data_IF_744306808464
#
_entry.id   IF_744306808464
#
_cell.length_a   1.000
_cell.length_b   1.000
_cell.length_c   1.000
_cell.angle_alpha   90.00
_cell.angle_beta   90.00
_cell.angle_gamma   90.00
#
_symmetry.space_group_name_H-M   'P 1'
#
loop_
_entity.id
_entity.type
_entity.pdbx_description
1 polymer ?
#
# COMPACT_ATOMS: atom_id res chain seq x y z
N UNK A 1 51.70 -7.67 0.26
CA UNK A 1 50.12 -8.22 0.49
C UNK A 1 48.87 -7.04 1.43
N UNK A 2 48.57 -6.19 0.04
CA UNK A 2 47.42 -5.37 0.66
C UNK A 2 46.01 -5.88 1.61
N UNK A 3 45.57 -6.16 2.67
CA UNK A 3 44.61 -6.53 3.03
C UNK A 3 43.87 -5.73 1.87
N UNK A 4 43.10 -6.16 1.29
CA UNK A 4 41.94 -5.52 0.69
C UNK A 4 40.62 -5.67 1.80
N UNK A 5 40.05 -5.09 2.40
CA UNK A 5 39.18 -4.66 3.23
C UNK A 5 37.91 -4.97 2.31
N UNK A 6 37.30 -6.08 1.93
CA UNK A 6 36.24 -6.06 1.46
C UNK A 6 35.84 -4.75 1.64
N UNK A 7 35.00 -4.28 0.61
CA UNK A 7 34.39 -3.03 0.75
C UNK A 7 32.86 -3.32 1.59
N UNK A 8 32.42 -3.10 2.93
CA UNK A 8 31.21 -3.30 3.11
C UNK A 8 30.19 -2.98 2.12
N UNK A 9 29.02 -3.73 2.23
CA UNK A 9 27.84 -3.47 0.96
C UNK A 9 26.61 -3.41 2.38
N UNK A 10 26.15 -2.39 1.98
CA UNK A 10 24.25 -2.25 2.23
C UNK A 10 23.57 -2.18 1.60
N UNK A 11 22.94 -3.27 1.28
CA UNK A 11 21.81 -3.68 0.19
C UNK A 11 20.79 -2.47 0.75
N UNK A 12 19.68 -2.08 -0.40
CA UNK A 12 18.58 -0.83 -0.14
C UNK A 12 17.41 -1.56 0.83
N UNK A 13 16.86 -2.65 0.29
CA UNK A 13 15.74 -3.56 0.91
C UNK A 13 15.43 -4.69 0.78
N UNK A 14 16.36 -5.72 0.74
CA UNK A 14 16.17 -7.51 0.72
C UNK A 14 15.31 -7.79 1.59
N UNK A 15 14.41 -8.82 0.98
CA UNK A 15 13.29 -9.60 2.13
C UNK A 15 14.20 -10.61 2.92
N UNK A 16 13.48 -10.16 4.07
CA UNK A 16 13.58 -11.20 5.39
C UNK A 16 13.27 -12.19 5.62
N UNK A 17 13.83 -13.32 5.09
CA UNK A 17 13.16 -14.63 4.97
C UNK A 17 13.79 -15.60 5.99
N UNK A 18 13.15 -16.19 6.66
CA UNK A 18 14.16 -17.08 8.11
C UNK A 18 13.46 -18.52 7.13
N UNK A 19 14.17 -19.85 8.14
CA UNK A 19 13.91 -20.88 8.00
C UNK A 19 12.25 -21.39 8.03
N UNK A 20 11.58 -20.52 8.60
CA UNK A 20 10.23 -20.62 9.02
C UNK A 20 9.30 -20.51 7.48
N UNK A 21 9.65 -19.80 6.34
CA UNK A 21 9.25 -19.39 5.38
C UNK A 21 9.48 -20.68 4.27
N UNK A 22 10.68 -20.99 4.84
CA UNK A 22 11.39 -22.43 3.87
C UNK A 22 10.86 -23.23 3.91
N UNK A 23 10.59 -23.56 5.33
CA UNK A 23 9.67 -24.90 5.37
C UNK A 23 8.60 -25.18 5.31
N UNK A 24 7.86 -23.86 5.72
CA UNK A 24 6.44 -23.77 5.05
C UNK A 24 5.91 -24.01 3.42
N UNK A 25 6.87 -23.67 2.62
CA UNK A 25 6.87 -23.18 1.35
C UNK A 25 7.38 -24.99 0.54
N UNK A 26 8.13 -25.56 1.30
CA UNK A 26 8.80 -27.11 1.11
C UNK A 26 6.93 -28.28 1.46
N UNK A 27 6.47 -27.81 2.70
CA UNK A 27 4.95 -28.42 3.02
C UNK A 27 4.10 -28.40 2.25
N UNK A 28 4.09 -26.83 1.77
CA UNK A 28 3.46 -26.33 0.39
C UNK A 28 3.08 -27.54 -0.23
N UNK A 29 4.75 -27.28 -1.30
CA UNK A 29 4.94 -28.70 -2.11
C UNK A 29 4.44 -29.65 -2.02
N UNK A 30 4.82 -30.22 -0.87
CA UNK A 30 4.66 -31.66 -0.46
C UNK A 30 3.36 -32.10 -0.21
N UNK A 31 2.51 -31.27 0.01
CA UNK A 31 0.88 -31.43 -0.11
C UNK A 31 0.19 -31.75 -1.12
N UNK A 32 0.78 -31.39 -2.46
CA UNK A 32 0.31 -31.28 -4.03
C UNK A 32 -0.64 -30.25 -4.14
N UNK A 33 -1.12 -29.31 -3.24
CA UNK A 33 -1.94 -28.15 -3.33
C UNK A 33 -0.68 -26.88 -3.42
N UNK A 34 -0.67 -26.18 -4.53
CA UNK A 34 0.14 -25.11 -4.75
C UNK A 34 -0.68 -23.61 -5.22
N UNK A 35 -1.81 -24.36 -5.94
CA UNK A 35 -2.50 -22.81 -6.38
C UNK A 35 -3.61 -22.47 -5.35
N UNK A 36 -4.44 -21.68 -5.63
CA UNK A 36 -5.13 -21.12 -4.23
C UNK A 36 -6.15 -22.12 -3.88
N UNK A 37 -5.61 -22.08 -2.03
CA UNK A 37 -6.09 -23.35 -1.26
C UNK A 37 -6.68 -22.58 -0.41
N UNK A 38 -6.30 -23.58 0.74
CA UNK A 38 -6.37 -23.36 2.11
C UNK A 38 -5.54 -22.55 3.05
N UNK A 39 -4.13 -22.69 2.30
CA UNK A 39 -3.06 -21.79 3.31
C UNK A 39 -3.35 -20.13 2.51
N UNK A 40 -4.28 -20.03 1.03
CA UNK A 40 -4.80 -18.46 1.35
C UNK A 40 -5.92 -18.35 2.03
N UNK A 41 -6.73 -19.29 1.76
CA UNK A 41 -8.32 -19.04 3.03
C UNK A 41 -7.77 -18.48 4.39
N UNK A 42 -6.81 -19.02 4.58
CA UNK A 42 -6.26 -19.12 6.49
C UNK A 42 -5.64 -17.89 6.41
N UNK A 43 -4.54 -17.71 5.42
CA UNK A 43 -3.82 -15.53 5.38
C UNK A 43 -4.81 -15.41 5.08
N UNK A 44 -6.45 -14.92 4.31
CA UNK A 44 -7.12 -14.36 4.32
C UNK A 44 -7.90 -14.06 5.41
N UNK A 45 -7.90 -14.40 6.37
CA UNK A 45 -8.75 -15.06 7.80
C UNK A 45 -7.41 -13.91 8.81
N UNK A 46 -7.05 -14.35 8.74
CA UNK A 46 -5.38 -14.46 9.34
C UNK A 46 -5.52 -12.39 9.44
N UNK A 47 -5.08 -12.02 8.27
CA UNK A 47 -5.04 -10.63 7.98
C UNK A 47 -5.71 -9.94 8.12
N UNK A 48 -7.23 -10.52 8.07
CA UNK A 48 -8.34 -9.62 8.65
C UNK A 48 -8.99 -9.72 10.02
N UNK A 49 -8.39 -10.62 10.81
CA UNK A 49 -8.20 -10.65 11.88
C UNK A 49 -6.88 -9.24 12.60
N UNK A 50 -5.80 -9.10 11.68
CA UNK A 50 -5.03 -8.43 11.86
C UNK A 50 -4.96 -7.10 11.79
N UNK A 51 -6.05 -6.63 10.75
CA UNK A 51 -6.20 -5.61 10.36
C UNK A 51 -7.30 -4.94 11.63
N UNK A 52 -8.00 -5.80 12.01
CA UNK A 52 -9.15 -5.29 12.81
C UNK A 52 -8.38 -4.90 13.93
N UNK A 53 -7.87 -5.51 14.64
CA UNK A 53 -7.22 -5.74 15.92
C UNK A 53 -5.88 -5.52 16.29
N UNK A 54 -4.65 -5.76 15.21
CA UNK A 54 -3.64 -5.48 15.35
C UNK A 54 -1.95 -6.49 16.49
N UNK A 55 -3.28 -7.76 16.04
CA UNK A 55 -2.82 -8.69 17.03
C UNK A 55 -2.21 -10.06 16.13
N UNK A 56 -1.78 -10.66 15.68
CA UNK A 56 -1.20 -12.11 14.90
C UNK A 56 -1.67 -13.19 15.80
N UNK A 57 -1.73 -12.80 16.90
CA UNK A 57 -2.19 -14.26 18.13
C UNK A 57 -3.62 -14.98 18.01
N UNK A 58 -4.17 -14.38 17.21
CA UNK A 58 -5.58 -14.99 17.42
C UNK A 58 -5.84 -16.58 16.32
N UNK A 59 -6.40 -17.12 16.87
CA UNK A 59 -6.63 -18.24 16.28
C UNK A 59 -7.77 -18.27 15.25
N UNK A 60 -7.35 -18.22 14.04
CA UNK A 60 -8.83 -17.98 13.41
C UNK A 60 -9.17 -19.71 12.59
N UNK A 61 -8.75 -20.42 13.63
CA UNK A 61 -9.34 -21.78 12.95
C UNK A 61 -10.46 -22.14 13.75
N UNK A 62 -10.51 -21.49 14.84
CA UNK A 62 -11.68 -21.79 15.66
C UNK A 62 -13.00 -21.55 15.14
N UNK A 63 -14.66 -22.24 15.38
CA UNK A 63 -15.55 -21.77 14.32
C UNK A 63 -16.15 -20.68 14.40
N UNK A 64 -15.77 -19.66 15.42
CA UNK A 64 -16.13 -17.79 16.11
C UNK A 64 -15.16 -17.35 15.23
N UNK A 65 -13.99 -17.62 15.06
CA UNK A 65 -13.10 -16.85 14.34
C UNK A 65 -13.00 -17.09 12.85
N UNK A 66 -13.57 -18.36 12.46
CA UNK A 66 -13.60 -18.53 11.39
C UNK A 66 -14.88 -17.84 10.52
N UNK A 67 -16.00 -17.96 11.10
CA UNK A 67 -17.32 -17.20 10.94
C UNK A 67 -16.87 -15.63 10.85
N UNK A 68 -16.19 -15.12 11.91
CA UNK A 68 -15.82 -13.44 12.21
C UNK A 68 -14.84 -13.09 11.01
N UNK A 69 -14.11 -13.70 10.70
CA UNK A 69 -12.63 -13.27 9.82
C UNK A 69 -13.32 -13.86 8.58
N UNK A 70 -13.74 -14.95 7.95
CA UNK A 70 -14.10 -15.08 6.49
C UNK A 70 -14.67 -13.68 5.93
N UNK A 71 -14.35 -14.14 4.46
CA UNK A 71 -14.79 -12.88 3.53
C UNK A 71 -14.71 -11.27 3.67
N UNK A 72 -13.52 -10.72 4.34
CA UNK A 72 -13.19 -9.56 5.13
C UNK A 72 -11.64 -9.58 4.07
N UNK A 73 -11.37 -10.11 3.37
CA UNK A 73 -9.85 -9.70 3.29
C UNK A 73 -10.13 -10.94 1.93
N UNK A 74 -9.62 -10.02 0.77
CA UNK A 74 -9.74 -11.08 -0.45
C UNK A 74 -7.75 -11.27 -1.02
N UNK A 75 -7.25 -12.15 -1.10
CA UNK A 75 -5.91 -12.08 -1.14
C UNK A 75 -5.74 -12.33 -3.04
N UNK A 76 -4.73 -11.30 -3.76
CA UNK A 76 -4.48 -11.40 -5.32
C UNK A 76 -3.03 -11.26 -4.96
N UNK A 77 -1.89 -11.53 -6.54
CA UNK A 77 -0.81 -11.59 -6.88
C UNK A 77 0.00 -10.54 -6.89
N UNK A 78 -1.06 -8.78 -6.83
CA UNK A 78 -0.31 -7.48 -6.31
C UNK A 78 -1.03 -6.74 -5.91
N UNK A 79 -0.34 -6.03 -5.10
CA UNK A 79 -1.66 -4.77 -4.39
C UNK A 79 -2.27 -4.16 -5.90
N UNK A 80 -1.60 -3.77 -6.85
CA UNK A 80 -1.71 -2.83 -8.17
C UNK A 80 -3.73 -3.94 -8.58
N UNK A 81 -3.45 -5.25 -8.36
CA UNK A 81 -4.43 -5.99 -8.90
C UNK A 81 -5.56 -5.77 -7.94
N UNK A 82 -5.29 -6.07 -6.53
CA UNK A 82 -5.94 -5.45 -5.69
C UNK A 82 -6.83 -3.82 -5.81
N UNK A 83 -6.33 -3.06 -5.94
CA UNK A 83 -6.52 -1.97 -6.08
C UNK A 83 -7.26 -1.37 -7.44
N UNK A 84 -6.61 -2.38 -8.98
CA UNK A 84 -7.87 -2.48 -9.60
C UNK A 84 -9.12 -2.48 -9.34
N UNK A 85 -9.19 -4.04 -9.14
CA UNK A 85 -10.92 -4.80 -8.50
C UNK A 85 -11.30 -4.26 -7.62
N UNK A 86 -10.79 -3.34 -6.49
CA UNK A 86 -11.54 -2.40 -5.59
C UNK A 86 -12.03 -1.20 -6.65
N UNK A 87 -11.22 -0.66 -7.40
CA UNK A 87 -12.24 0.08 -8.47
C UNK A 87 -13.02 -0.14 -9.51
N UNK A 88 -13.08 -1.57 -9.57
CA UNK A 88 -14.32 -2.31 -10.92
C UNK A 88 -15.29 -2.33 -10.45
N UNK A 89 -15.40 -3.62 -8.78
CA UNK A 89 -16.06 -3.11 -8.18
C UNK A 89 -17.00 -2.21 -7.34
N UNK A 90 -16.31 -0.96 -7.13
CA UNK A 90 -16.81 0.46 -7.17
C UNK A 90 -17.73 0.72 -8.59
N UNK A 91 -17.10 -0.10 -9.44
CA UNK A 91 -17.92 0.45 -11.02
C UNK A 91 -17.57 1.66 -11.79
N UNK A 92 -15.99 2.21 -11.60
CA UNK A 92 -15.29 3.02 -12.31
C UNK A 92 -14.81 2.42 -13.68
N UNK A 93 -15.39 3.66 -14.82
CA UNK A 93 -15.33 3.29 -16.26
C UNK A 93 -15.20 4.39 -17.05
N UNK A 94 -14.81 4.39 -18.17
CA UNK A 94 -14.57 5.59 -19.26
C UNK A 94 -15.30 6.80 -18.89
N UNK A 95 -15.09 7.78 -18.54
CA UNK A 95 -15.94 9.65 -18.32
C UNK A 95 -16.08 9.53 -16.52
N UNK A 96 -15.50 8.45 -16.19
CA UNK A 96 -15.18 8.80 -14.77
C UNK A 96 -14.10 9.68 -14.15
N UNK A 97 -13.86 10.42 -13.31
CA UNK A 97 -13.06 10.86 -12.43
C UNK A 97 -11.95 10.44 -11.38
N UNK A 98 -10.97 9.79 -11.19
CA UNK A 98 -10.56 9.28 -9.64
C UNK A 98 -9.28 10.33 -9.45
N UNK A 99 -9.13 10.86 -8.33
CA UNK A 99 -8.46 11.63 -7.81
C UNK A 99 -7.32 10.98 -7.16
N UNK A 100 -5.92 11.44 -7.27
CA UNK A 100 -4.79 10.46 -6.56
C UNK A 100 -4.05 11.18 -6.30
N UNK A 101 -3.14 11.28 -5.40
CA UNK A 101 -1.96 12.11 -5.16
C UNK A 101 -0.55 12.03 -6.27
N UNK A 102 -0.56 13.39 -6.46
CA UNK A 102 0.90 13.58 -7.44
C UNK A 102 2.25 12.84 -6.97
N UNK A 103 2.21 12.56 -5.84
CA UNK A 103 3.85 11.96 -4.93
C UNK A 103 2.86 10.52 -4.77
N UNK A 104 3.59 9.75 -5.56
CA UNK A 104 3.09 8.37 -5.13
C UNK A 104 3.42 7.58 -6.25
N UNK A 105 3.63 6.22 -6.01
CA UNK A 105 4.06 5.09 -6.87
C UNK A 105 3.26 4.85 -7.86
N UNK A 106 3.37 4.72 -8.97
CA UNK A 106 2.42 4.68 -10.63
C UNK A 106 1.24 3.62 -10.36
N UNK A 107 1.14 2.23 -9.73
CA UNK A 107 0.02 1.75 -9.31
C UNK A 107 -1.01 2.57 -8.94
N UNK A 108 -1.02 3.64 -7.77
CA UNK A 108 -2.28 4.18 -7.59
C UNK A 108 -2.75 4.67 -8.99
N UNK A 109 -2.51 5.37 -10.00
CA UNK A 109 -2.99 5.77 -10.80
C UNK A 109 -3.06 5.09 -12.05
N UNK A 110 -2.42 3.69 -12.34
CA UNK A 110 -2.25 3.12 -13.51
C UNK A 110 -3.46 2.29 -13.10
N UNK A 111 -3.69 1.87 -12.16
CA UNK A 111 -5.10 0.82 -11.74
C UNK A 111 -6.04 1.84 -12.02
N UNK A 112 -6.44 2.85 -11.80
CA UNK A 112 -7.89 3.86 -12.36
C UNK A 112 -7.66 3.94 -13.58
N UNK A 113 -5.99 3.86 -14.68
CA UNK A 113 -6.51 3.86 -15.87
C UNK A 113 -6.44 2.99 -16.87
N UNK A 114 -6.21 1.26 -16.28
CA UNK A 114 -6.80 0.29 -16.15
C UNK A 114 -8.43 0.16 -16.51
N UNK A 115 -9.18 0.91 -15.53
CA UNK A 115 -10.63 1.07 -15.86
C UNK A 115 -11.33 1.60 -16.64
N UNK A 116 -10.52 2.80 -17.34
CA UNK A 116 -10.69 3.84 -18.40
C UNK A 116 -11.40 4.97 -17.50
N UNK A 117 -10.69 5.03 -16.34
CA UNK A 117 -10.82 6.55 -15.90
C UNK A 117 -10.16 7.93 -16.57
N UNK A 118 -10.21 8.79 -16.00
CA UNK A 118 -9.59 9.79 -16.62
C UNK A 118 -8.93 10.59 -14.91
N UNK A 119 -7.50 9.98 -14.84
CA UNK A 119 -6.73 10.48 -13.65
C UNK A 119 -6.42 12.03 -13.78
N UNK A 120 -6.87 12.78 -12.18
CA UNK A 120 -6.51 13.95 -12.10
C UNK A 120 -5.76 13.59 -10.94
N UNK A 121 -4.57 14.24 -11.10
CA UNK A 121 -2.91 14.65 -9.68
C UNK A 121 -3.39 15.92 -8.91
N UNK A 122 -3.63 14.97 -7.61
CA UNK A 122 -3.60 16.60 -6.65
C UNK A 122 -2.29 16.27 -5.91
N UNK A 123 -1.87 17.99 -6.19
CA UNK A 123 -0.58 18.28 -5.16
C UNK A 123 -0.73 17.58 -3.82
N UNK A 124 0.70 17.54 -2.75
CA UNK A 124 1.03 17.75 -1.67
C UNK A 124 0.50 18.50 -0.97
N UNK A 125 0.70 18.77 0.38
CA UNK A 125 0.68 19.91 1.39
C UNK A 125 1.92 20.64 0.96
N UNK A 126 1.40 21.89 0.97
CA UNK A 126 2.88 22.82 1.33
C UNK A 126 3.19 22.22 2.46
N UNK A 127 5.02 22.36 2.46
CA UNK A 127 5.91 21.87 3.47
C UNK A 127 5.98 23.19 4.10
N UNK A 128 5.21 23.24 5.26
CA UNK A 128 4.84 24.61 6.59
C UNK A 128 5.33 24.07 8.25
N UNK A 129 5.16 22.99 8.29
CA UNK A 129 5.23 22.48 10.14
C UNK A 129 6.22 21.10 9.95
N UNK A 130 7.74 21.63 10.18
CA UNK A 130 8.53 20.16 10.41
C UNK A 130 7.70 19.04 11.26
N UNK A 131 6.60 19.44 11.85
CA UNK A 131 6.24 18.03 12.51
C UNK A 131 5.23 17.23 11.74
N UNK A 132 4.86 17.87 10.48
CA UNK A 132 4.00 17.23 9.56
C UNK A 132 4.46 17.29 8.51
N UNK A 133 5.73 17.24 7.83
CA UNK A 133 6.25 16.84 6.99
C UNK A 133 6.01 15.67 6.11
N UNK A 134 4.48 15.60 5.91
CA UNK A 134 4.25 14.40 5.30
C UNK A 134 3.61 14.48 4.26
N UNK A 135 4.23 13.87 3.12
CA UNK A 135 3.60 13.91 1.47
C UNK A 135 2.16 13.45 1.29
N UNK A 136 1.28 13.98 2.07
CA UNK A 136 0.01 13.37 2.11
C UNK A 136 -0.61 14.78 0.99
N UNK A 137 -1.65 14.70 0.28
CA UNK A 137 -2.18 14.85 -0.31
C UNK A 137 -2.92 16.55 0.01
N UNK A 138 -2.99 17.63 -0.77
CA UNK A 138 -3.52 18.99 -0.18
C UNK A 138 -5.01 18.88 -0.57
N UNK A 139 -5.65 18.59 0.89
CA UNK A 139 -6.93 18.83 1.16
C UNK A 139 -7.92 19.93 0.60
N UNK A 140 -7.40 20.90 0.61
CA UNK A 140 -8.19 22.33 0.00
C UNK A 140 -7.96 22.04 -1.76
N UNK A 141 -6.46 21.45 -2.16
CA UNK A 141 -6.69 21.72 -3.66
C UNK A 141 -7.54 19.99 -4.19
N UNK A 142 -7.28 19.17 -3.36
CA UNK A 142 -8.70 18.05 -3.55
C UNK A 142 -10.21 18.48 -3.63
N UNK A 143 -10.30 19.17 -2.19
CA UNK A 143 -12.12 19.17 -2.41
C UNK A 143 -11.81 20.79 -3.60
N UNK A 144 -11.34 21.91 -4.26
CA UNK A 144 -11.15 22.16 -5.56
C UNK A 144 -11.90 21.48 -6.59
N UNK A 145 -10.86 19.97 -7.06
CA UNK A 145 -11.25 19.37 -8.18
C UNK A 145 -11.90 18.63 -7.85
N UNK A 146 -13.06 18.13 -7.12
CA UNK A 146 -13.81 17.53 -7.07
C UNK A 146 -15.33 17.85 -8.34
N UNK A 147 -15.50 17.10 -9.26
CA UNK A 147 -16.73 17.78 -10.12
C UNK A 147 -17.52 16.49 -9.71
N UNK A 148 -18.77 15.96 -10.75
CA UNK A 148 -19.73 15.71 -10.95
C UNK A 148 -19.25 14.23 -11.43
N UNK A 149 -18.22 14.40 -12.36
CA UNK A 149 -17.81 13.17 -13.16
C UNK A 149 -16.56 12.20 -11.71
N UNK A 150 -16.23 13.03 -10.72
CA UNK A 150 -15.57 12.56 -9.66
C UNK A 150 -16.34 10.95 -8.85
N UNK A 151 -15.89 10.14 -8.95
CA UNK A 151 -16.37 8.74 -8.44
C UNK A 151 -15.47 8.30 -7.44
N UNK A 152 -14.02 8.30 -7.61
CA UNK A 152 -12.99 7.66 -6.26
C UNK A 152 -11.65 8.95 -6.23
N UNK A 153 -11.86 8.62 -4.74
CA UNK A 153 -10.32 9.65 -4.18
C UNK A 153 -9.33 8.56 -3.64
N UNK A 154 -8.20 8.22 -4.21
CA UNK A 154 -7.38 7.12 -4.07
C UNK A 154 -6.35 8.04 -3.08
N UNK A 155 -7.00 7.60 -1.67
CA UNK A 155 -5.26 8.34 -0.61
C UNK A 155 -3.83 7.22 -0.67
N UNK A 156 -2.86 7.31 -0.02
CA UNK A 156 -1.78 6.95 -0.28
C UNK A 156 -1.08 6.69 1.04
N UNK A 157 -0.96 5.85 1.44
CA UNK A 157 -0.16 6.07 3.35
C UNK A 157 1.05 6.03 2.91
N UNK A 158 1.89 7.17 2.46
CA UNK A 158 3.20 6.90 1.51
C UNK A 158 3.84 6.69 3.12
N UNK A 159 5.10 5.46 2.56
CA UNK A 159 6.22 5.59 4.01
C UNK A 159 6.22 4.48 5.06
N UNK A 160 4.18 4.48 5.08
CA UNK A 160 3.85 4.09 6.33
C UNK A 160 3.16 5.11 6.91
N UNK A 161 3.06 6.39 6.55
CA UNK A 161 2.39 7.25 7.36
C UNK A 161 0.87 7.03 6.68
N UNK A 162 -0.01 7.43 7.94
CA UNK A 162 -1.40 7.37 7.77
C UNK A 162 -2.26 8.68 7.11
N UNK A 163 -3.12 8.47 6.06
CA UNK A 163 -3.56 9.66 5.93
C UNK A 163 -4.78 10.31 7.02
N UNK A 164 -4.64 11.39 6.01
CA UNK A 164 -6.14 12.31 7.78
C UNK A 164 -7.41 11.82 6.74
N UNK A 165 -7.62 10.77 7.42
CA UNK A 165 -8.66 10.05 6.48
C UNK A 165 -10.27 11.02 7.20
N UNK A 166 -10.46 11.40 8.44
CA UNK A 166 -11.54 12.12 8.78
C UNK A 166 -11.37 13.48 8.06
N UNK A 167 -10.42 14.28 7.78
CA UNK A 167 -10.48 15.21 6.60
C UNK A 167 -11.41 14.99 5.20
N UNK A 168 -10.67 13.49 4.79
CA UNK A 168 -11.10 13.30 3.53
C UNK A 168 -12.33 12.79 3.52
N UNK A 169 -13.02 12.26 4.49
CA UNK A 169 -14.37 12.19 4.97
C UNK A 169 -15.36 13.38 4.71
N UNK A 170 -14.80 14.44 5.20
CA UNK A 170 -15.43 15.49 5.46
C UNK A 170 -15.32 16.34 4.31
N UNK A 171 -14.63 16.45 3.43
CA UNK A 171 -14.38 16.65 2.14
C UNK A 171 -15.49 16.35 1.37
N UNK A 172 -15.35 15.03 1.28
CA UNK A 172 -16.71 14.27 0.57
C UNK A 172 -17.99 14.35 0.75
N UNK A 173 -18.37 14.54 2.48
CA UNK A 173 -19.68 14.65 2.40
C UNK A 173 -20.25 16.21 2.11
N UNK A 174 -19.16 16.59 1.82
CA UNK A 174 -19.65 18.34 1.77
C UNK A 174 -20.06 18.55 0.28
N UNK A 175 -18.99 17.44 -0.24
CA UNK A 175 -19.31 17.35 -1.69
C UNK A 175 -20.86 16.37 -2.55
N UNK A 176 -21.11 15.62 -1.33
CA UNK A 176 -21.84 14.21 -1.60
C UNK A 176 -23.35 15.28 -2.30
N UNK A 177 -23.47 16.21 -2.50
CA UNK A 177 -24.70 17.05 -3.79
C UNK A 177 -23.95 16.60 -5.52
N UNK A 178 -22.92 17.01 -5.51
CA UNK A 178 -22.51 16.21 -7.03
C UNK A 178 -22.04 14.61 -7.41
N UNK A 179 -22.24 13.90 -6.40
CA UNK A 179 -22.12 12.68 -6.58
C UNK A 179 -23.67 11.98 -7.24
N UNK A 180 -23.34 11.61 -8.53
CA UNK A 180 -24.51 10.65 -9.03
C UNK A 180 -24.27 8.49 -8.92
N UNK A 181 -25.24 8.44 -8.34
CA UNK A 181 -25.22 6.77 -8.55
C UNK A 181 -24.85 5.98 -9.82
N UNK A 182 -24.41 5.12 -10.11
CA UNK A 182 -24.16 4.37 -11.69
C UNK A 182 -25.99 3.95 -11.24
N UNK A 183 -26.57 4.14 -12.77
CA UNK A 183 -27.69 3.63 -12.86
C UNK A 183 -27.39 2.53 -14.14
N UNK A 184 -28.22 1.20 -13.90
CA UNK A 184 -28.07 0.10 -14.28
C UNK A 184 -29.40 -0.37 -15.05
N UNK A 185 -29.26 -1.37 -16.38
CA UNK A 185 -30.58 -2.16 -16.61
C UNK A 185 -30.70 -3.66 -16.15
N UNK A 186 -31.55 -4.01 -16.27
CA UNK A 186 -31.66 -5.57 -15.41
C UNK A 186 -30.88 -6.57 -16.60
N UNK A 187 -30.88 -6.77 -17.91
CA UNK A 187 -29.63 -7.17 -18.66
C UNK A 187 -28.16 -6.47 -18.22
N UNK A 188 -27.48 -5.53 -17.92
CA UNK A 188 -26.53 -5.32 -17.22
C UNK A 188 -25.84 -6.43 -16.32
N UNK A 189 -24.55 -6.39 -16.61
CA UNK A 189 -23.68 -7.86 -15.55
C UNK A 189 -23.76 -7.45 -14.02
N UNK A 190 -23.40 -8.61 -13.43
CA UNK A 190 -23.37 -8.71 -12.00
C UNK A 190 -22.32 -7.81 -11.23
N UNK A 191 -21.43 -7.56 -11.92
CA UNK A 191 -20.79 -6.74 -11.69
C UNK A 191 -21.40 -5.47 -11.51
N UNK A 192 -21.39 -4.64 -12.77
CA UNK A 192 -22.36 -3.43 -12.48
C UNK A 192 -23.71 -3.55 -11.85
N UNK A 193 -24.43 -4.52 -11.65
CA UNK A 193 -25.61 -4.72 -10.63
C UNK A 193 -25.11 -4.23 -9.34
N UNK A 194 -24.02 -4.80 -8.93
CA UNK A 194 -22.80 -5.00 -7.13
C UNK A 194 -22.77 -3.77 -7.27
N UNK A 195 -21.78 -2.55 -8.25
CA UNK A 195 -21.51 -1.79 -8.57
C UNK A 195 -22.74 -0.23 -7.75
N UNK A 196 -23.96 -0.55 -8.69
CA UNK A 196 -25.03 0.22 -8.67
C UNK A 196 -25.64 0.03 -7.52
N UNK A 197 -25.62 -1.03 -6.59
CA UNK A 197 -25.82 -0.86 -5.07
C UNK A 197 -25.34 -0.44 -4.25
N UNK A 198 -23.64 -0.67 -4.45
CA UNK A 198 -22.57 0.14 -3.80
C UNK A 198 -22.96 1.36 -3.51
N UNK A 199 -23.00 1.85 -5.05
CA UNK A 199 -23.27 3.25 -4.78
C UNK A 199 -23.89 4.19 -4.23
N UNK A 200 -25.42 3.50 -4.49
CA UNK A 200 -26.18 3.68 -3.91
C UNK A 200 -26.63 3.95 -2.16
N UNK A 201 -25.71 2.45 -1.78
CA UNK A 201 -26.23 2.59 -0.41
C UNK A 201 -25.01 3.81 0.52
N UNK A 202 -23.75 3.82 -0.34
CA UNK A 202 -22.39 4.16 0.03
C UNK A 202 -23.37 6.43 -0.15
N UNK A 203 -24.26 6.58 -1.34
CA UNK A 203 -24.50 7.36 -1.76
C UNK A 203 -23.50 9.06 -1.69
N UNK A 204 -22.57 8.65 -2.08
CA UNK A 204 -21.13 9.84 -1.86
C UNK A 204 -20.22 9.30 -2.57
N UNK A 205 -18.57 10.02 -2.97
CA UNK A 205 -17.97 9.78 -3.75
C UNK A 205 -16.95 8.51 -2.43
N UNK A 206 -16.30 7.47 -3.28
CA UNK A 206 -16.10 6.46 -2.26
C UNK A 206 -14.36 7.00 -1.97
N UNK A 207 -13.75 6.76 -0.66
CA UNK A 207 -12.22 6.87 -0.26
C UNK A 207 -11.79 5.49 -0.40
N UNK A 208 -10.83 5.62 -1.07
CA UNK A 208 -10.07 4.00 -1.40
C UNK A 208 -8.69 4.73 -0.34
N UNK A 209 -7.96 3.51 0.08
CA UNK A 209 -6.45 3.60 0.70
C UNK A 209 -5.57 2.74 -0.42
N UNK A 210 -4.62 3.36 -0.87
CA UNK A 210 -3.44 2.47 -1.24
C UNK A 210 -2.78 2.67 0.30
N UNK A 211 -2.79 1.30 1.14
CA UNK A 211 -1.86 0.75 1.55
C UNK A 211 -0.71 0.09 1.67
N UNK A 212 -0.36 0.21 0.36
CA UNK A 212 0.77 -0.45 -0.08
C UNK A 212 1.80 -0.42 1.08
N UNK A 213 2.36 0.66 1.91
CA UNK A 213 3.01 0.62 2.91
C UNK A 213 2.47 0.71 3.73
N UNK A 214 1.38 0.50 3.83
CA UNK A 214 0.92 0.68 6.19
C UNK A 214 0.24 -0.54 6.90
N UNK A 215 0.79 -1.95 6.60
CA UNK A 215 0.29 -3.35 7.11
C UNK A 215 0.56 -2.57 8.63
N UNK A 216 -0.12 -2.67 9.46
CA UNK A 216 -0.43 -2.44 10.84
C UNK A 216 0.14 -1.36 11.16
N UNK A 217 -0.12 -0.28 10.21
CA UNK A 217 -0.54 1.21 10.80
C UNK A 217 -1.30 1.83 11.57
N UNK A 218 -1.47 2.56 12.09
CA UNK A 218 -2.57 2.70 13.10
C UNK A 218 -2.74 5.03 13.25
N UNK A 219 -3.77 4.97 13.10
CA UNK A 219 -4.23 6.52 13.25
C UNK A 219 -5.57 6.41 14.33
N UNK A 220 -5.44 7.95 15.19
CA UNK A 220 -7.00 7.71 15.97
C UNK A 220 -7.73 8.74 15.24
N UNK A 221 -9.09 7.67 14.90
CA UNK A 221 -10.08 8.25 13.64
C UNK A 221 -11.09 8.65 14.28
N UNK A 222 -11.61 9.93 14.81
CA UNK A 222 -13.19 10.03 15.39
C UNK A 222 -13.08 9.56 17.15
N UNK A 223 -11.77 9.62 17.17
CA UNK A 223 -11.19 9.24 18.56
C UNK A 223 -10.94 8.29 19.14
N UNK A 224 -11.12 7.09 18.02
CA UNK A 224 -10.77 5.74 18.36
C UNK A 224 -9.57 5.44 17.59
N UNK A 225 -8.83 4.33 17.99
CA UNK A 225 -7.05 4.02 17.34
C UNK A 225 -8.06 3.00 16.25
N UNK A 226 -7.72 3.37 14.63
CA UNK A 226 -8.17 2.46 14.10
C UNK A 226 -7.05 1.74 13.22
N UNK A 227 -6.77 0.71 12.75
CA UNK A 227 -5.73 0.31 12.16
C UNK A 227 -5.81 0.79 10.38
N UNK A 228 -4.61 0.70 9.56
CA UNK A 228 -5.04 0.40 7.86
C UNK A 228 -6.07 -0.29 7.58
N UNK A 229 -6.77 -0.23 6.78
CA UNK A 229 -7.59 -1.48 5.77
C UNK A 229 -9.01 -1.31 6.52
N UNK A 230 -9.00 -0.21 7.38
CA UNK A 230 -10.22 -0.51 8.27
C UNK A 230 -10.49 1.33 8.53
N UNK A 231 -10.36 2.44 7.79
CA UNK A 231 -10.11 3.53 7.44
C UNK A 231 -11.00 4.15 6.25
N UNK A 232 -10.72 3.28 5.30
CA UNK A 232 -11.41 4.00 3.78
C UNK A 232 -12.27 2.87 3.63
N UNK A 233 -13.51 3.14 2.59
CA UNK A 233 -14.47 2.19 1.97
C UNK A 233 -13.76 1.08 1.34
N UNK A 234 -12.41 1.37 0.71
CA UNK A 234 -11.77 0.09 0.10
C UNK A 234 -10.12 0.30 0.38
N UNK A 235 -9.77 -0.66 0.91
CA UNK A 235 -8.20 -0.23 0.65
C UNK A 235 -7.02 -1.23 0.15
N UNK A 236 -6.13 -1.33 -0.50
CA UNK A 236 -5.18 -2.44 -0.93
C UNK A 236 -4.00 -2.84 -0.36
N UNK A 237 -3.43 -3.89 -0.33
CA UNK A 237 -2.27 -3.80 0.90
C UNK A 237 -1.30 -4.80 -0.48
N UNK A 238 0.06 -4.42 -0.38
CA UNK A 238 1.20 -5.06 -1.42
C UNK A 238 1.85 -6.14 -0.39
N UNK A 239 2.35 -7.16 -1.12
CA UNK A 239 3.00 -8.16 -0.34
C UNK A 239 4.80 -8.51 -1.36
N UNK A 240 5.09 -7.35 -1.89
CA UNK A 240 5.82 -7.32 -2.52
C UNK A 240 7.14 -7.86 -2.10
N UNK A 241 8.19 -8.02 -2.66
CA UNK A 241 9.74 -8.72 -1.62
C UNK A 241 10.25 -7.65 -1.23
N UNK A 242 10.24 -6.17 -1.26
CA UNK A 242 10.52 -4.87 -0.72
C UNK A 242 9.47 -4.21 0.53
N UNK A 243 8.53 -4.93 0.54
CA UNK A 243 7.31 -4.70 1.83
C UNK A 243 7.91 -5.29 2.76
N UNK A 244 7.34 -4.83 3.85
CA UNK A 244 7.52 -4.90 5.57
C UNK A 244 6.97 -6.41 5.81
N UNK A 245 6.00 -7.22 4.88
CA UNK A 245 5.56 -8.34 4.81
C UNK A 245 5.67 -8.81 3.76
N UNK A 246 6.25 -9.72 3.42
CA UNK A 246 6.43 -10.36 1.74
C UNK A 246 5.81 -11.85 1.45
N UNK A 247 5.28 -11.63 0.29
CA UNK A 247 5.01 -12.99 -0.44
C UNK A 247 5.56 -13.26 -1.30
N UNK A 248 6.87 -12.66 -1.43
CA UNK A 248 7.63 -12.79 -2.95
C UNK A 248 7.04 -11.64 -3.82
N UNK A 249 5.72 -12.19 -4.59
CA UNK A 249 4.93 -11.05 -5.28
C UNK A 249 3.22 -11.68 -4.38
N UNK A 250 2.68 -10.33 -3.99
CA UNK A 250 1.18 -10.11 -3.64
C UNK A 250 0.60 -9.30 -2.92
N UNK A 251 -0.22 -9.44 -2.63
CA UNK A 251 -1.93 -8.15 -2.38
C UNK A 251 -2.75 -8.73 -1.93
N UNK A 252 -3.48 -7.88 -1.00
CA UNK A 252 -4.70 -8.23 -0.74
C UNK A 252 -5.52 -6.56 -0.66
N UNK A 253 -6.79 -7.03 -0.66
CA UNK A 253 -8.22 -6.34 -1.14
C UNK A 253 -9.26 -6.24 0.10
N UNK A 254 -9.20 -5.40 1.37
CA UNK A 254 -10.39 -5.07 2.33
C UNK A 254 -11.33 -3.63 1.65
N UNK A 255 -12.47 -3.94 2.39
CA UNK A 255 -13.63 -2.83 2.29
C UNK A 255 -14.60 -2.66 3.87
N UNK A 256 -14.89 -1.38 4.17
CA UNK A 256 -15.87 -1.59 5.16
C UNK A 256 -16.91 -2.59 5.05
N UNK A 257 -17.82 -2.43 5.63
CA UNK A 257 -19.12 -3.40 5.64
C UNK A 257 -20.23 -2.06 4.57
N UNK A 258 -20.88 -2.97 3.74
CA UNK A 258 -21.53 -2.09 3.29
C UNK A 258 -23.33 -2.17 3.09
N UNK A 259 -24.16 -1.45 3.91
CA UNK A 259 -25.35 -1.23 4.27
C UNK A 259 -25.97 -2.23 3.21
N UNK A 260 -27.05 -3.23 3.38
CA UNK A 260 -27.88 -4.10 2.52
C UNK A 260 -26.81 -5.07 1.99
N UNK A 261 -25.42 -5.05 1.54
CA UNK A 261 -24.75 -5.50 0.81
C UNK A 261 -24.24 -6.50 1.95
N UNK A 262 -24.32 -8.62 1.46
CA UNK A 262 -23.23 -8.89 2.42
C UNK A 262 -21.83 -8.91 2.08
N UNK A 263 -20.81 -8.85 2.89
CA UNK A 263 -19.17 -9.29 2.43
C UNK A 263 -19.04 -10.39 2.21
N UNK A 264 -19.60 -11.40 2.19
CA UNK A 264 -19.32 -12.42 1.30
C UNK A 264 -20.25 -12.68 -0.34
N UNK A 265 -20.87 -11.68 -0.72
CA UNK A 265 -21.08 -10.87 -2.03
C UNK A 265 -20.10 -10.85 -2.47
N UNK A 266 -19.44 -9.28 -1.79
CA UNK A 266 -18.34 -8.60 -2.50
C UNK A 266 -17.05 -9.56 -2.55
N UNK A 267 -17.10 -10.37 -1.46
CA UNK A 267 -15.66 -11.20 -1.67
C UNK A 267 -16.02 -12.48 -2.68
N UNK A 268 -17.43 -12.91 -3.36
CA UNK A 268 -17.44 -13.60 -4.33
C UNK A 268 -17.44 -12.96 -5.99
N UNK A 269 -17.39 -11.69 -5.60
CA UNK A 269 -16.98 -10.82 -7.13
C UNK A 269 -15.81 -10.36 -6.97
N UNK A 270 -14.81 -10.53 -5.76
CA UNK A 270 -12.84 -10.44 -5.92
C UNK A 270 -12.29 -12.00 -6.59
N UNK A 271 -13.48 -12.81 -6.26
CA UNK A 271 -12.95 -14.48 -6.06
C UNK A 271 -13.13 -14.26 -7.68
N UNK A 272 -14.34 -14.07 -8.35
CA UNK A 272 -14.93 -13.77 -9.70
C UNK A 272 -14.27 -13.44 -10.56
N UNK A 273 -13.81 -12.24 -10.26
CA UNK A 273 -13.02 -10.98 -11.11
C UNK A 273 -11.58 -11.89 -11.25
N UNK A 274 -10.76 -12.38 -10.38
CA UNK A 274 -9.51 -12.86 -9.95
C UNK A 274 -9.43 -13.78 -11.10
N UNK A 275 -10.56 -15.29 -10.73
CA UNK A 275 -10.50 -16.22 -11.01
C UNK A 275 -11.44 -16.17 -12.62
N UNK A 276 -11.28 -15.44 -13.94
CA UNK A 276 -11.79 -15.39 -15.67
C UNK A 276 -13.11 -15.50 -15.15
N UNK A 277 -13.73 -15.36 -14.27
CA UNK A 277 -15.41 -15.31 -13.94
C UNK A 277 -16.02 -16.45 -13.95
N UNK A 278 -15.44 -17.74 -13.47
CA UNK A 278 -15.53 -18.90 -13.05
C UNK A 278 -16.97 -18.52 -11.81
N UNK A 279 -17.74 -19.33 -11.78
CA UNK A 279 -18.52 -19.41 -11.23
C UNK A 279 -18.48 -20.65 -9.53
N UNK A 280 -17.22 -21.16 -9.69
CA UNK A 280 -17.07 -22.03 -9.00
C UNK A 280 -15.01 -22.11 -8.93
N UNK A 281 -14.44 -21.97 -7.44
CA UNK A 281 -13.08 -22.46 -7.54
C UNK A 281 -12.81 -23.63 -7.21
N UNK A 282 -11.31 -23.43 -7.00
CA UNK A 282 -10.76 -24.87 -7.39
C UNK A 282 -11.36 -25.79 -6.23
N UNK A 283 -11.13 -25.14 -5.45
CA UNK A 283 -11.85 -25.63 -3.83
C UNK A 283 -13.10 -26.65 -4.13
N UNK A 284 -13.98 -25.80 -4.67
CA UNK A 284 -15.71 -26.05 -4.91
C UNK A 284 -15.40 -27.12 -6.07
N UNK A 285 -14.89 -27.51 -6.74
CA UNK A 285 -14.49 -28.83 -7.68
C UNK A 285 -14.14 -29.88 -7.56
N UNK A 286 -13.31 -29.95 -6.32
CA UNK A 286 -12.81 -30.90 -5.84
C UNK A 286 -13.90 -32.17 -5.23
N UNK A 287 -15.13 -31.48 -5.41
CA UNK A 287 -16.29 -32.63 -4.53
C UNK A 287 -16.65 -33.16 -6.03
N UNK A 288 -16.69 -35.20 -6.07
CA UNK A 288 -17.40 -35.56 -7.04
C UNK A 288 -18.46 -35.12 -7.41
N UNK A 289 -18.45 -34.85 -9.02
CA UNK A 289 -19.44 -34.39 -9.52
C UNK A 289 -19.67 -33.09 -10.33
N UNK A 290 -18.38 -32.24 -9.15
CA UNK A 290 -18.76 -30.62 -9.08
C UNK A 290 -17.77 -29.99 -10.46
N UNK A 291 -18.09 -30.81 -11.79
CA UNK A 291 -17.38 -30.56 -12.38
C UNK A 291 -17.58 -29.26 -13.39
N UNK A 292 -18.77 -28.99 -13.43
CA UNK A 292 -19.40 -28.08 -14.07
C UNK A 292 -19.83 -26.92 -13.45
N UNK A 293 -19.12 -25.54 -14.39
CA UNK A 293 -19.61 -24.45 -13.81
C UNK A 293 -19.46 -23.53 -15.27
N UNK A 294 -19.74 -22.31 -14.77
CA UNK A 294 -20.44 -20.89 -15.61
C UNK A 294 -19.28 -20.08 -16.07
N UNK A 295 -18.74 -19.42 -17.02
CA UNK A 295 -18.40 -18.27 -16.83
C UNK A 295 -19.55 -17.10 -16.87
N UNK A 296 -19.41 -16.13 -15.93
CA UNK A 296 -20.09 -14.98 -15.92
C UNK A 296 -19.67 -13.58 -16.39
N UNK A 297 -18.40 -13.57 -16.84
CA UNK A 297 -17.78 -12.93 -17.41
C UNK A 297 -16.21 -13.04 -17.72
N UNK A 298 -15.53 -12.14 -18.67
CA UNK A 298 -14.06 -12.83 -19.09
C UNK A 298 -12.82 -11.58 -18.38
N UNK A 299 -13.28 -11.89 -17.22
CA UNK A 299 -12.12 -11.44 -16.42
C UNK A 299 -11.32 -11.85 -16.16
N UNK A 300 -10.17 -11.61 -15.09
CA UNK A 300 -8.42 -11.66 -14.83
C UNK A 300 -8.13 -12.63 -14.32
N UNK A 301 -6.99 -13.20 -14.45
CA UNK A 301 -6.23 -14.17 -13.85
C UNK A 301 -5.31 -13.47 -12.69
N UNK A 302 -6.42 -13.15 -11.28
CA UNK A 302 -4.94 -12.10 -10.36
C UNK A 302 -5.17 -12.90 -8.72
N UNK A 303 -5.50 -13.70 -8.75
CA UNK A 303 -5.45 -15.25 -7.64
C UNK A 303 -4.29 -15.31 -6.87
N UNK A 304 -3.83 -15.31 -5.58
CA UNK A 304 -2.96 -15.27 -5.01
C UNK A 304 -3.00 -17.26 -4.66
N UNK A 305 -1.69 -17.39 -4.86
CA UNK A 305 -0.96 -18.93 -4.79
C UNK A 305 -0.64 -19.46 -3.48
N UNK A 306 -1.14 -20.57 -2.84
CA UNK A 306 -0.65 -21.38 -1.57
C UNK A 306 0.68 -21.21 -1.41
N UNK A 307 1.65 -21.37 -2.33
CA UNK A 307 2.88 -20.93 -2.36
C UNK A 307 3.02 -19.74 -1.80
N UNK A 308 2.47 -18.49 -2.19
CA UNK A 308 2.50 -16.89 -1.88
C UNK A 308 1.93 -16.97 -0.48
N UNK A 309 0.71 -17.56 -0.21
CA UNK A 309 0.53 -17.64 0.99
C UNK A 309 0.85 -18.98 2.12
N UNK A 310 1.91 -19.79 1.69
CA UNK A 310 2.91 -20.04 2.98
C UNK A 310 3.99 -18.97 3.57
N UNK A 311 4.40 -18.36 2.50
CA UNK A 311 5.46 -17.29 3.12
C UNK A 311 5.02 -16.41 3.80
N UNK A 312 3.19 -15.79 3.48
CA UNK A 312 2.81 -14.69 4.42
C UNK A 312 2.20 -15.43 5.61
N UNK A 313 2.24 -16.34 5.77
CA UNK A 313 1.62 -17.16 7.09
C UNK A 313 2.43 -17.06 8.08
N UNK A 314 3.97 -17.16 7.96
CA UNK A 314 5.04 -17.06 8.53
C UNK A 314 5.35 -15.45 8.69
N UNK A 315 5.73 -14.96 8.10
CA UNK A 315 5.79 -13.15 7.82
C UNK A 315 4.85 -12.91 8.97
N UNK A 316 3.64 -12.90 8.77
CA UNK A 316 2.56 -12.68 9.64
C UNK A 316 2.81 -13.01 11.08
N UNK A 317 3.15 -13.96 11.34
CA UNK A 317 3.57 -14.65 13.30
C UNK A 317 4.93 -13.58 13.44
N UNK A 318 5.70 -13.59 12.37
CA UNK A 318 6.58 -12.64 12.60
C UNK A 318 6.83 -11.38 12.83
N UNK A 319 5.84 -10.56 11.66
CA UNK A 319 5.59 -9.16 11.39
C UNK A 319 5.42 -8.22 12.77
N UNK A 320 5.36 -8.16 14.29
CA UNK A 320 5.43 -7.26 15.11
C UNK A 320 6.90 -7.07 15.62
N UNK A 321 7.67 -8.27 15.31
CA UNK A 321 9.06 -8.03 15.69
C UNK A 321 9.64 -7.35 14.51
N UNK A 322 9.30 -7.48 13.02
CA UNK A 322 10.31 -6.72 12.07
C UNK A 322 9.20 -5.32 11.84
N UNK A 323 8.32 -5.02 12.17
CA UNK A 323 8.08 -3.16 12.60
C UNK A 323 9.20 -2.78 13.50
N UNK A 324 8.88 -3.71 15.15
CA UNK A 324 9.61 -2.96 15.96
C UNK A 324 11.22 -2.85 15.94
N UNK A 325 11.42 -4.03 14.96
CA UNK A 325 13.17 -3.38 14.62
C UNK A 325 13.43 -2.36 13.56
N UNK A 326 12.52 -2.28 12.51
CA UNK A 326 12.32 -1.21 11.88
C UNK A 326 12.39 0.21 12.96
N UNK A 327 11.01 0.17 13.89
CA UNK A 327 10.93 1.29 14.68
C UNK A 327 12.50 1.75 15.54
N UNK A 328 13.38 1.12 15.65
CA UNK A 328 14.90 0.84 16.24
C UNK A 328 15.55 1.31 15.15
N UNK A 329 15.51 0.96 14.42
CA UNK A 329 16.35 1.72 13.17
C UNK A 329 16.30 3.26 12.72
N UNK A 330 14.81 3.63 12.40
CA UNK A 330 14.83 4.71 12.62
C UNK A 330 14.37 5.86 13.87
N UNK A 331 14.55 5.56 14.72
CA UNK A 331 14.93 6.16 16.17
C UNK A 331 16.71 6.50 15.89
N UNK A 332 17.40 5.60 15.41
CA UNK A 332 18.90 6.48 14.63
C UNK A 332 19.27 6.86 14.16
N UNK A 333 18.52 6.52 12.99
CA UNK A 333 18.46 7.97 11.76
C UNK A 333 17.95 9.11 11.91
N UNK A 334 16.90 8.96 12.80
CA UNK A 334 16.35 10.57 13.26
C UNK A 334 17.12 11.31 14.21
N UNK A 335 17.96 10.66 14.97
CA UNK A 335 19.23 11.63 15.85
C UNK A 335 20.23 11.47 15.19
N UNK A 336 20.86 11.14 14.03
CA UNK A 336 21.92 11.34 13.23
C UNK A 336 21.23 12.68 12.29
N UNK A 337 20.27 12.28 11.38
CA UNK A 337 19.59 13.45 10.77
C UNK A 337 19.42 14.91 11.60
N UNK A 338 18.91 14.84 12.63
CA UNK A 338 18.69 15.71 13.11
C UNK A 338 20.12 16.68 13.54
N UNK A 339 21.26 15.45 14.15
CA UNK A 339 22.57 16.40 14.53
C UNK A 339 23.33 17.26 13.66
N UNK A 340 22.83 16.68 12.08
CA UNK A 340 23.45 17.64 10.73
C UNK A 340 22.49 18.12 10.13
N UNK A 341 21.04 19.01 11.04
CA UNK A 341 20.18 19.50 10.16
C UNK A 341 19.54 19.33 9.01
N UNK A 342 19.23 17.60 8.83
CA UNK A 342 18.46 17.27 7.46
C UNK A 342 17.38 16.74 8.05
N UNK A 343 15.79 16.94 7.48
CA UNK A 343 14.69 16.64 7.64
C UNK A 343 14.65 15.49 7.20
N UNK A 344 13.48 14.64 7.71
CA UNK A 344 13.21 13.58 7.52
C UNK A 344 11.72 12.83 8.23
N UNK A 345 11.25 11.92 7.44
CA UNK A 345 9.62 11.59 7.71
C UNK A 345 9.50 11.46 9.15
N UNK A 346 8.09 11.91 9.68
CA UNK A 346 7.79 11.89 11.19
C UNK A 346 6.95 10.55 11.18
N UNK A 347 7.29 9.57 11.82
CA UNK A 347 7.02 8.28 11.96
C UNK A 347 5.88 7.59 13.16
N UNK A 348 5.90 8.52 14.19
CA UNK A 348 5.54 8.51 15.23
C UNK A 348 4.54 10.18 15.46
N UNK A 349 3.30 10.26 15.69
CA UNK A 349 2.76 11.54 16.21
C UNK A 349 1.87 11.01 17.78
N UNK A 350 1.44 12.41 18.30
CA UNK A 350 0.54 11.42 19.31
C UNK A 350 -0.96 11.13 18.99
N UNK A 351 -1.25 11.27 17.57
CA UNK A 351 -3.07 10.01 16.88
C UNK A 351 -2.42 9.21 15.85
N UNK A 352 -1.17 8.82 15.56
CA UNK A 352 -0.59 7.99 14.39
C UNK A 352 0.46 7.51 14.56
N UNK A 353 0.49 6.31 14.36
CA UNK A 353 2.00 5.26 14.51
C UNK A 353 1.84 4.44 13.22
N UNK A 354 3.28 4.71 12.66
CA UNK A 354 3.35 4.06 11.38
C UNK A 354 3.52 2.79 11.34
N UNK A 355 3.56 1.97 10.02
CA UNK A 355 4.63 0.78 10.22
C UNK A 355 5.91 1.05 9.99
N UNK A 356 6.36 1.98 9.69
CA UNK A 356 8.25 2.10 9.50
C UNK A 356 8.71 1.73 8.63
N UNK A 357 7.94 2.04 6.85
CA UNK A 357 8.27 1.47 6.16
C UNK A 357 10.03 1.75 5.08
N UNK A 358 9.51 3.45 5.08
CA UNK A 358 10.55 3.91 4.05
C UNK A 358 10.82 4.95 5.20
N UNK A 359 12.57 5.26 4.73
CA UNK A 359 13.28 6.28 5.92
C UNK A 359 13.21 7.27 4.85
N UNK A 360 12.69 8.30 4.61
CA UNK A 360 12.34 9.40 3.72
C UNK A 360 13.17 10.93 4.70
N UNK A 361 14.25 11.33 4.12
CA UNK A 361 15.22 12.92 4.33
C UNK A 361 15.01 13.05 3.23
N UNK A 362 14.83 14.96 3.64
CA UNK A 362 15.31 15.95 2.56
C UNK A 362 16.23 16.89 3.26
N UNK A 363 17.55 17.41 2.28
CA UNK A 363 18.59 18.53 2.96
C UNK A 363 18.03 19.34 1.93
N UNK A 364 17.72 20.28 3.08
CA UNK A 364 17.94 21.76 3.06
C UNK A 364 18.84 22.38 2.37
N UNK A 365 18.71 23.38 1.11
CA UNK A 365 19.11 24.36 0.06
C UNK A 365 19.74 23.08 0.02
N UNK A 366 19.82 22.18 -0.97
CA UNK A 366 19.99 21.15 -2.06
C UNK A 366 19.06 20.85 -3.04
N UNK A 367 19.50 21.45 -4.25
CA UNK A 367 18.94 20.80 -5.64
C UNK A 367 19.41 19.49 -6.21
N UNK A 368 18.56 19.35 -7.12
CA UNK A 368 19.07 17.63 -7.61
C UNK A 368 19.96 17.36 -8.15
N UNK A 369 20.83 18.24 -8.40
CA UNK A 369 22.07 17.77 -8.88
C UNK A 369 22.64 17.50 -7.17
N UNK A 370 22.78 18.70 -6.70
CA UNK A 370 23.88 17.67 -5.19
C UNK A 370 23.03 16.98 -4.56
N UNK A 371 21.71 16.82 -4.82
CA UNK A 371 21.02 15.49 -3.93
C UNK A 371 21.91 14.41 -5.25
N UNK A 372 21.99 14.29 -6.48
CA UNK A 372 22.56 13.17 -6.83
C UNK A 372 23.65 12.89 -6.22
N UNK A 373 24.77 14.12 -6.32
CA UNK A 373 26.18 13.71 -5.81
C UNK A 373 26.21 13.18 -4.22
N UNK A 374 25.08 13.29 -3.51
CA UNK A 374 25.09 12.21 -2.12
C UNK A 374 24.80 11.07 -2.33
N UNK A 375 23.97 10.93 -3.08
CA UNK A 375 23.68 9.37 -3.71
C UNK A 375 24.89 8.31 -4.29
N UNK A 376 25.32 9.22 -4.75
CA UNK A 376 26.70 8.83 -5.98
C UNK A 376 27.63 8.39 -4.78
N UNK A 377 28.27 9.48 -3.87
CA UNK A 377 29.16 9.45 -2.88
C UNK A 377 28.47 8.07 -1.65
N UNK A 378 27.10 8.34 -1.70
CA UNK A 378 26.67 6.98 -0.57
C UNK A 378 27.13 5.76 -1.22
N UNK A 379 27.08 5.41 -2.83
CA UNK A 379 27.03 4.27 -3.15
C UNK A 379 28.42 3.96 -3.53
N UNK A 380 29.11 5.10 -3.74
CA UNK A 380 30.99 4.51 -3.29
C UNK A 380 31.38 3.70 -2.14
N UNK A 381 30.57 4.68 -0.82
CA UNK A 381 30.74 3.89 0.11
C UNK A 381 29.72 2.45 0.35
N UNK A 382 29.61 1.98 -0.70
CA UNK A 382 28.71 0.77 -0.41
C UNK A 382 27.54 1.10 0.32
N UNK A 383 26.92 2.29 0.43
CA UNK A 383 25.49 1.78 0.89
C UNK A 383 24.43 2.26 -0.39
N UNK A 384 23.59 1.72 -0.69
CA UNK A 384 22.42 1.56 -1.35
C UNK A 384 21.68 3.11 -1.22
N UNK A 385 21.31 4.05 -1.70
CA UNK A 385 20.04 4.62 -1.72
C UNK A 385 18.98 4.66 -2.39
N UNK A 386 18.15 5.59 -2.55
CA UNK A 386 17.34 5.21 -3.26
C UNK A 386 16.11 6.84 -3.08
N UNK A 387 14.98 7.51 -4.38
CA UNK A 387 14.24 8.31 -4.17
C UNK A 387 12.69 8.00 -4.26
N UNK A 388 11.89 7.90 -3.39
CA UNK A 388 10.51 7.75 -3.03
C UNK A 388 9.37 8.51 -3.14
N UNK A 389 9.44 9.39 -4.43
CA UNK A 389 8.95 8.95 -5.24
C UNK A 389 9.28 10.34 -6.25
N UNK A 390 9.42 10.30 -7.57
CA UNK A 390 9.76 11.29 -8.29
C UNK A 390 7.75 11.19 -8.53
N UNK A 391 7.17 13.04 -8.64
CA UNK A 391 5.88 12.65 -9.05
C UNK A 391 5.58 12.32 -10.30
N UNK A 392 4.36 12.09 -10.12
CA UNK A 392 4.03 11.08 -11.55
C UNK A 392 3.28 12.02 -12.77
N UNK A 393 3.26 13.03 -12.28
CA UNK A 393 2.80 14.52 -13.08
C UNK A 393 4.11 14.53 -14.20
N UNK A 394 5.02 14.09 -13.59
CA UNK A 394 6.54 14.41 -14.14
C UNK A 394 7.03 13.07 -14.96
N UNK A 395 6.33 12.23 -15.42
CA UNK A 395 6.38 11.00 -16.01
C UNK A 395 5.95 11.22 -17.22
N UNK A 396 6.66 10.09 -18.31
CA UNK A 396 6.06 10.27 -19.70
C UNK A 396 4.68 9.42 -20.35
N UNK A 397 4.06 8.43 -18.56
CA UNK A 397 2.63 8.58 -19.47
C UNK A 397 1.86 9.51 -19.01
N UNK A 398 1.89 10.16 -18.02
CA UNK A 398 1.14 11.41 -16.94
C UNK A 398 1.68 12.46 -17.64
N UNK A 399 2.16 12.88 -18.92
CA UNK A 399 1.74 14.16 -19.76
C UNK A 399 3.25 14.65 -19.47
N UNK A 400 4.35 14.72 -18.61
CA UNK A 400 5.20 15.28 -18.32
C UNK A 400 5.33 16.91 -17.59
N UNK A 401 4.29 17.17 -17.26
CA UNK A 401 3.53 18.30 -16.58
C UNK A 401 3.50 18.59 -14.88
N UNK A 402 4.19 19.30 -14.64
CA UNK A 402 4.71 19.63 -12.86
C UNK A 402 4.15 20.48 -12.49
N UNK A 403 3.30 21.46 -13.49
CA UNK A 403 2.71 22.90 -13.01
C UNK A 403 1.63 22.57 -12.14
N UNK A 404 1.18 21.79 -12.43
CA UNK A 404 0.03 21.67 -11.39
C UNK A 404 0.02 21.16 -9.92
N UNK A 405 1.95 20.18 -9.88
CA UNK A 405 2.21 20.07 -8.34
C UNK A 405 3.73 21.01 -8.11
N UNK A 406 3.66 21.91 -8.03
CA UNK A 406 4.63 22.76 -7.23
C UNK A 406 5.46 21.80 -5.77
N UNK A 407 4.46 21.83 -5.11
CA UNK A 407 4.71 20.72 -3.83
C UNK A 407 5.50 19.55 -3.27
N UNK A 408 4.60 18.63 -4.72
CA UNK A 408 5.48 17.37 -4.77
C UNK A 408 6.72 17.44 -5.77
N UNK A 409 7.06 18.43 -6.40
CA UNK A 409 8.27 18.72 -6.84
C UNK A 409 9.58 19.31 -5.85
N UNK A 410 8.71 19.91 -4.90
CA UNK A 410 9.60 20.95 -3.87
C UNK A 410 10.18 19.97 -2.58
N UNK A 411 9.29 18.77 -2.54
CA UNK A 411 9.21 17.70 -1.66
C UNK A 411 9.97 16.78 -2.10
N UNK A 412 10.26 16.71 -3.62
CA UNK A 412 11.08 15.64 -4.70
C UNK A 412 12.35 16.04 -4.53
N UNK A 413 12.61 17.38 -4.98
CA UNK A 413 13.90 17.67 -6.01
C UNK A 413 15.22 17.65 -5.20
N UNK A 414 15.15 17.47 -3.36
CA UNK A 414 16.14 17.41 -2.32
C UNK A 414 16.14 16.11 -1.76
N UNK A 415 14.91 14.93 -2.25
CA UNK A 415 14.70 14.19 -1.11
C UNK A 415 16.09 12.65 -1.51
N UNK A 416 16.35 11.77 -0.39
CA UNK A 416 16.94 10.64 -0.23
C UNK A 416 16.28 9.77 0.57
N UNK A 417 16.18 8.16 -0.08
CA UNK A 417 16.11 7.12 0.84
C UNK A 417 16.74 6.64 1.26
N UNK A 418 16.62 6.10 2.67
CA UNK A 418 18.17 5.70 3.61
C UNK A 418 17.40 3.92 3.51
N UNK A 419 18.61 2.99 3.29
CA UNK A 419 18.00 1.84 3.65
C UNK A 419 17.06 1.31 4.92
N UNK A 420 16.35 0.74 4.95
CA UNK A 420 15.70 0.35 5.98
C UNK A 420 15.11 -0.62 6.16
N UNK A 421 15.52 -2.11 6.24
CA UNK A 421 15.44 -3.58 6.62
C UNK A 421 16.00 -3.98 7.74
N UNK A 422 15.01 -5.04 8.67
CA UNK A 422 15.20 -5.88 9.44
C UNK A 422 16.66 -6.72 9.52
N UNK A 423 17.22 -7.08 8.64
CA UNK A 423 18.93 -7.61 8.57
C UNK A 423 20.34 -6.25 8.54
N UNK A 424 19.50 -5.10 8.79
CA UNK A 424 20.56 -4.63 9.22
C UNK A 424 21.26 -4.13 10.37
N UNK A 425 22.48 -4.35 10.89
CA UNK A 425 23.00 -4.36 12.23
C UNK A 425 23.16 -3.12 12.49
N UNK A 426 23.15 -2.88 14.17
CA UNK A 426 23.75 -1.88 15.06
C UNK A 426 24.50 -1.02 14.28
N UNK A 427 25.52 -1.95 13.69
CA UNK A 427 26.90 -1.28 13.11
C UNK A 427 27.01 -0.72 11.97
N UNK A 428 25.67 -1.64 10.97
CA UNK A 428 25.30 -1.44 9.41
C UNK A 428 24.47 0.18 9.60
N UNK A 429 23.58 -0.02 10.53
CA UNK A 429 23.06 1.64 10.71
C UNK A 429 23.91 2.82 11.35
N UNK A 430 24.63 2.64 11.75
CA UNK A 430 25.94 3.70 12.38
C UNK A 430 26.90 3.74 11.39
N UNK A 431 27.16 2.86 10.15
CA UNK A 431 27.56 2.96 9.11
C UNK A 431 27.26 4.02 8.17
N UNK A 432 25.82 3.73 8.14
CA UNK A 432 24.91 4.13 7.10
C UNK A 432 24.84 5.99 7.29
N UNK A 433 24.79 6.17 8.98
CA UNK A 433 24.42 7.54 9.76
C UNK A 433 25.76 8.13 8.79
N UNK A 434 26.80 7.71 9.58
CA UNK A 434 28.57 8.34 9.28
C UNK A 434 28.41 8.65 8.13
N UNK A 435 28.55 7.85 7.14
CA UNK A 435 28.59 7.96 5.37
C UNK A 435 27.87 8.59 4.92
N UNK A 436 26.69 9.43 5.51
CA UNK A 436 25.47 10.11 4.96
C UNK A 436 26.27 11.65 5.62
N UNK A 437 26.48 11.56 6.58
CA UNK A 437 26.97 12.91 7.16
C UNK A 437 28.62 13.38 6.18
N UNK A 438 29.30 12.38 6.03
CA UNK A 438 30.25 13.16 4.95
C UNK A 438 30.00 13.08 3.89
N UNK A 439 28.79 12.65 3.27
CA UNK A 439 28.50 12.59 1.78
C UNK A 439 27.93 14.09 1.57
N UNK A 440 27.26 14.30 2.44
CA UNK A 440 26.48 15.67 3.17
C UNK A 440 27.51 16.70 3.00
N UNK A 441 28.45 16.66 3.97
CA UNK A 441 29.56 17.79 4.22
C UNK A 441 30.83 17.81 2.89
N UNK A 442 30.76 16.89 2.08
CA UNK A 442 31.85 17.19 0.80
C UNK A 442 31.03 17.85 0.17
N UNK A 443 29.59 17.45 -0.28
CA UNK A 443 28.98 18.44 -1.51
C UNK A 443 28.31 19.53 -0.86
N UNK A 444 28.28 20.23 0.56
CA UNK A 444 28.54 21.44 0.99
C UNK A 444 29.52 21.92 1.18
N UNK A 445 30.76 21.26 0.36
CA UNK A 445 32.06 22.00 0.49
C UNK A 445 32.68 22.30 1.85
N UNK A 446 32.80 21.46 3.00
CA UNK A 446 33.14 21.43 4.34
C UNK A 446 33.98 20.55 4.21
#
# INVERSE_FOLDING_TARGET
MTNDKSKRVIPFSPPDISEMEIAEVVKTLQSGWITTGPRTKLLERRLAAYIETGRVDIDCNTEDNTARYANRVACMNSATAAEELNLRIWGIRPGDEVLVPAYTYTATASSACHCGATVKFVDIQKDGDPATQMPEMDYDQLEAMITPKTKAIVAVDLGGIVCDYDRIYEIVERKKALFTPLEVKESDSVLDQLAARMQKAIGRIAVFADCAHSLGASRVVRGEKKYCGTMADFSSFSFHAVKNLTTAEGGAATWLPVEGIADSEIYKMYMQLSLHGQSKDALAKTKAGAWEYDIIGPWYKYNMTDIMAAIGLCQLDRYPGLVERRAEIIKRYDAACDAIGVRHLCHHTGSMDSSNHLYLLRIPGFDEAQRGEVIEKMAERGVATNVHYKPLPMMTAYGKDRSGCPNAYDYYHNLITLPLHTLLTDEDVAYVCENLKVAIGEVRGH
#
